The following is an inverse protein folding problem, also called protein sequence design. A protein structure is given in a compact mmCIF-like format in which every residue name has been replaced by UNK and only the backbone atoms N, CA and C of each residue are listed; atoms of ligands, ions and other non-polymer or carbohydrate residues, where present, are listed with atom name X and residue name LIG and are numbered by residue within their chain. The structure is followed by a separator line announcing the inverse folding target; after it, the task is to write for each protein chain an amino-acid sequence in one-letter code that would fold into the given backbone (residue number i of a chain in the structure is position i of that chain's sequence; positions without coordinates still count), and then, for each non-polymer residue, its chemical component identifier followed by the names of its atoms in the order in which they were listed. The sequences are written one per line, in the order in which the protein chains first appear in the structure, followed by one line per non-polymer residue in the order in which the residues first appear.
data_IF_072526110453
#
_entry.id   IF_072526110453
#
_cell.length_a   1.000
_cell.length_b   1.000
_cell.length_c   1.000
_cell.angle_alpha   90.00
_cell.angle_beta   90.00
_cell.angle_gamma   90.00
#
_symmetry.space_group_name_H-M   'P 1'
#
loop_
_entity.id
_entity.type
_entity.pdbx_description
1 polymer ?
#
# COMPACT_ATOMS: atom_id res chain seq x y z
N UNK A 1 31.62 -22.73 -29.30
CA UNK A 1 30.35 -21.89 -30.35
C UNK A 1 29.10 -21.95 -29.28
N UNK A 2 29.31 -21.58 -28.21
CA UNK A 2 27.97 -21.58 -27.14
C UNK A 2 27.00 -20.46 -27.35
N UNK A 3 28.10 -18.86 -26.88
CA UNK A 3 27.27 -17.52 -26.63
C UNK A 3 26.29 -16.94 -27.61
N UNK A 4 26.43 -17.34 -28.62
CA UNK A 4 25.18 -16.59 -29.56
C UNK A 4 23.75 -17.30 -29.67
N UNK A 5 23.66 -18.67 -28.77
CA UNK A 5 22.64 -19.19 -28.34
C UNK A 5 21.75 -18.32 -27.42
N UNK A 6 22.69 -18.08 -26.61
CA UNK A 6 21.82 -17.09 -25.08
C UNK A 6 21.87 -15.59 -25.58
N UNK A 7 22.37 -15.26 -26.34
CA UNK A 7 21.68 -13.85 -26.86
C UNK A 7 20.73 -13.80 -27.44
N UNK A 8 20.50 -15.07 -28.50
CA UNK A 8 18.80 -15.13 -29.52
C UNK A 8 17.63 -15.56 -28.70
N UNK A 9 17.76 -16.22 -27.29
CA UNK A 9 17.10 -16.56 -26.15
C UNK A 9 17.00 -15.58 -25.11
N UNK A 10 17.81 -14.71 -25.21
CA UNK A 10 17.65 -12.91 -24.14
C UNK A 10 16.59 -12.04 -25.39
N UNK A 11 17.01 -11.92 -26.44
CA UNK A 11 16.08 -10.80 -27.24
C UNK A 11 15.19 -11.80 -27.60
N UNK A 12 14.92 -12.93 -27.93
CA UNK A 12 12.95 -13.19 -28.16
C UNK A 12 12.45 -13.27 -26.54
N UNK A 13 13.21 -13.60 -25.40
CA UNK A 13 12.19 -13.48 -24.29
C UNK A 13 12.26 -11.71 -23.90
N UNK A 14 12.81 -10.60 -24.15
CA UNK A 14 12.95 -9.55 -24.23
C UNK A 14 11.39 -9.19 -25.36
N UNK A 15 11.32 -9.51 -26.36
CA UNK A 15 10.31 -9.53 -27.28
C UNK A 15 9.33 -10.06 -26.91
N UNK A 16 8.99 -11.18 -26.33
CA UNK A 16 7.99 -11.56 -25.55
C UNK A 16 7.48 -11.13 -24.57
N UNK A 17 8.29 -10.21 -23.75
CA UNK A 17 8.02 -9.68 -22.37
C UNK A 17 7.29 -8.40 -22.83
N UNK A 18 7.81 -7.74 -24.10
CA UNK A 18 7.57 -6.12 -24.63
C UNK A 18 6.01 -6.60 -25.46
N UNK A 19 6.16 -7.71 -25.55
CA UNK A 19 4.13 -8.21 -26.47
C UNK A 19 3.48 -8.45 -25.47
N UNK A 20 3.82 -8.82 -24.00
CA UNK A 20 2.90 -8.84 -23.67
C UNK A 20 2.81 -8.07 -22.44
N UNK A 21 3.27 -7.24 -22.16
CA UNK A 21 3.24 -5.56 -21.54
C UNK A 21 2.05 -5.20 -22.57
N UNK A 22 2.75 -4.60 -24.20
CA UNK A 22 1.70 -3.94 -24.74
C UNK A 22 0.01 -4.56 -24.92
N UNK A 23 -0.10 -6.05 -24.35
CA UNK A 23 -1.49 -6.47 -24.36
C UNK A 23 -2.25 -6.14 -23.42
N UNK A 24 -1.77 -4.86 -22.53
CA UNK A 24 -3.18 -4.23 -21.61
C UNK A 24 -3.81 -3.41 -21.89
N UNK A 25 -4.99 -3.31 -21.88
CA UNK A 25 -5.36 -1.77 -22.07
C UNK A 25 -4.99 -0.66 -21.26
N UNK A 26 -4.19 -0.41 -20.17
CA UNK A 26 -3.68 0.42 -19.46
C UNK A 26 -3.05 1.52 -19.94
N UNK A 27 -3.30 2.68 -20.00
CA UNK A 27 -2.95 4.11 -20.47
C UNK A 27 -2.60 5.15 -19.57
N UNK A 28 -2.14 4.85 -18.20
CA UNK A 28 -1.13 5.02 -17.44
C UNK A 28 -0.12 5.48 -17.35
N UNK A 29 0.47 5.82 -16.23
CA UNK A 29 2.12 5.93 -15.61
C UNK A 29 3.15 4.57 -16.24
N UNK A 30 3.66 4.56 -16.65
CA UNK A 30 4.82 2.88 -17.07
C UNK A 30 6.07 3.58 -16.66
N UNK A 31 6.69 2.69 -15.71
CA UNK A 31 8.10 2.82 -15.09
C UNK A 31 8.94 2.51 -16.62
N UNK A 32 9.77 3.76 -16.73
CA UNK A 32 10.83 3.40 -18.06
C UNK A 32 12.21 2.50 -17.62
N UNK A 33 12.41 2.70 -16.68
CA UNK A 33 13.80 1.97 -16.15
C UNK A 33 13.93 1.38 -14.73
N UNK A 34 14.78 0.41 -14.06
CA UNK A 34 14.51 -0.02 -12.81
C UNK A 34 14.76 0.89 -11.67
N UNK A 35 14.62 1.22 -11.16
CA UNK A 35 15.17 2.21 -9.53
C UNK A 35 14.58 3.20 -10.39
N UNK A 36 13.74 3.52 -10.80
CA UNK A 36 13.36 4.86 -11.38
C UNK A 36 12.34 5.45 -9.98
N UNK A 37 13.00 7.02 -9.36
CA UNK A 37 12.71 7.70 -8.51
C UNK A 37 11.25 7.98 -8.78
N UNK A 38 10.38 7.81 -7.42
CA UNK A 38 8.75 8.64 -7.86
C UNK A 38 8.82 9.83 -7.91
N UNK A 39 7.95 10.42 -8.45
CA UNK A 39 8.16 11.94 -8.04
C UNK A 39 8.21 12.42 -6.96
N UNK A 40 8.41 13.48 -6.52
CA UNK A 40 8.14 14.12 -4.92
C UNK A 40 7.76 15.39 -4.95
N UNK A 41 6.58 15.88 -3.95
CA UNK A 41 6.28 16.55 -4.29
C UNK A 41 6.38 17.74 -2.72
N UNK A 42 6.67 18.83 -2.39
CA UNK A 42 7.40 19.53 -0.92
C UNK A 42 6.22 20.30 -0.47
N UNK A 43 5.52 19.08 0.13
CA UNK A 43 3.85 19.97 1.19
C UNK A 43 4.38 20.29 2.69
N UNK A 44 5.50 21.23 2.76
CA UNK A 44 5.97 21.36 4.19
C UNK A 44 5.28 22.49 4.52
N UNK A 45 5.03 23.67 3.17
CA UNK A 45 4.45 24.48 3.66
C UNK A 45 2.48 24.79 3.23
N UNK A 46 2.14 23.64 2.47
CA UNK A 46 1.05 23.75 1.94
C UNK A 46 0.77 22.17 1.76
N UNK A 47 -0.63 22.11 1.96
CA UNK A 47 -0.86 20.73 1.02
C UNK A 47 -1.35 21.09 -0.63
N UNK A 48 -0.82 20.23 -1.45
CA UNK A 48 -1.43 20.23 -3.14
C UNK A 48 -2.62 20.78 -3.20
N UNK A 49 -2.71 21.98 -4.07
CA UNK A 49 -4.46 21.84 -4.84
C UNK A 49 -4.84 20.68 -5.41
N UNK A 50 -6.27 20.23 -5.06
CA UNK A 50 -6.46 19.06 -5.03
C UNK A 50 -6.89 18.85 -6.85
N UNK A 51 -7.55 19.72 -7.41
CA UNK A 51 -7.33 19.67 -9.00
C UNK A 51 -5.96 19.82 -9.74
N UNK A 52 -5.01 20.17 -9.39
CA UNK A 52 -3.90 20.44 -9.38
C UNK A 52 -3.44 18.85 -9.43
N UNK A 53 -3.71 18.56 -8.43
CA UNK A 53 -3.26 17.11 -8.23
C UNK A 53 -4.00 15.98 -8.74
N UNK A 54 -4.88 15.83 -8.50
CA UNK A 54 -5.97 15.39 -9.83
C UNK A 54 -5.00 15.37 -11.36
N UNK A 55 -4.71 16.54 -11.93
CA UNK A 55 -4.73 16.30 -13.33
C UNK A 55 -3.35 15.79 -13.29
N UNK A 56 -2.15 16.25 -12.12
CA UNK A 56 -0.73 15.64 -12.35
C UNK A 56 -0.68 14.51 -12.36
N UNK A 57 -1.47 13.94 -11.23
CA UNK A 57 -1.12 12.49 -10.67
C UNK A 57 -2.39 11.25 -11.10
N UNK A 58 -3.62 11.75 -10.54
CA UNK A 58 -4.52 10.59 -10.57
C UNK A 58 -5.06 10.50 -11.86
N UNK A 59 -5.34 11.19 -12.68
CA UNK A 59 -5.60 11.08 -14.29
C UNK A 59 -4.55 10.44 -14.80
N UNK A 60 -3.12 10.94 -14.20
CA UNK A 60 -2.14 10.00 -14.98
C UNK A 60 -1.73 8.95 -14.55
N UNK A 61 -2.71 8.42 -13.57
CA UNK A 61 -2.47 7.29 -13.06
C UNK A 61 -0.44 6.98 -12.44
N UNK A 62 0.09 7.88 -12.22
CA UNK A 62 1.29 8.43 -11.60
C UNK A 62 1.40 8.46 -10.35
N UNK A 63 2.18 7.33 -9.24
CA UNK A 63 2.60 7.24 -7.88
C UNK A 63 3.28 8.96 -7.65
N UNK A 64 2.99 9.25 -6.82
CA UNK A 64 4.09 10.63 -5.95
C UNK A 64 3.94 10.18 -4.65
N UNK A 65 5.07 11.24 -4.48
CA UNK A 65 5.34 10.85 -2.60
C UNK A 65 5.10 12.06 -1.94
N UNK A 66 4.54 12.86 -1.32
CA UNK A 66 4.23 14.27 -0.64
C UNK A 66 4.63 14.47 0.68
N UNK A 67 5.81 15.07 0.60
CA UNK A 67 7.18 15.25 1.59
C UNK A 67 6.49 16.27 2.89
N UNK A 68 6.48 16.12 3.93
CA UNK A 68 5.32 16.58 5.08
C UNK A 68 3.94 17.14 4.90
N UNK A 69 3.49 16.67 4.01
CA UNK A 69 2.05 15.98 3.75
C UNK A 69 1.16 16.13 5.11
N UNK A 70 1.22 15.52 6.30
CA UNK A 70 0.65 15.14 7.24
C UNK A 70 0.37 16.54 8.04
N UNK A 71 1.67 17.42 7.77
CA UNK A 71 1.89 18.63 8.58
C UNK A 71 0.78 19.36 8.36
N UNK A 72 0.56 19.55 7.01
CA UNK A 72 -0.16 20.88 6.16
C UNK A 72 -1.65 20.32 6.01
N UNK A 73 -2.02 19.01 6.02
CA UNK A 73 -2.91 18.87 5.51
C UNK A 73 -4.49 18.66 6.30
N UNK A 74 -4.10 18.95 7.53
CA UNK A 74 -5.14 18.99 8.49
C UNK A 74 -5.20 17.28 9.00
N UNK A 75 -4.49 16.28 9.12
CA UNK A 75 -5.00 14.91 9.45
C UNK A 75 -5.36 14.47 10.80
N UNK A 76 -5.27 15.45 11.73
CA UNK A 76 -6.00 15.42 13.15
C UNK A 76 -4.81 14.95 13.59
N UNK A 77 -4.80 13.67 14.67
CA UNK A 77 -4.10 12.86 15.46
C UNK A 77 -2.75 12.45 14.48
N UNK A 78 -3.35 12.17 12.91
CA UNK A 78 -1.83 11.50 12.61
C UNK A 78 -0.96 12.84 12.34
N UNK A 79 -1.39 13.91 12.06
CA UNK A 79 -0.77 15.55 12.02
C UNK A 79 -0.06 15.55 13.21
N UNK A 80 -0.49 15.69 14.41
CA UNK A 80 -0.19 15.58 15.76
C UNK A 80 1.19 14.45 16.07
N UNK A 81 1.05 13.48 15.77
CA UNK A 81 1.94 12.17 16.26
C UNK A 81 3.40 12.46 15.36
N UNK A 82 3.10 13.20 14.20
CA UNK A 82 4.15 12.93 13.32
C UNK A 82 4.60 14.24 13.71
N UNK A 83 4.35 15.11 14.05
CA UNK A 83 5.28 16.34 14.75
C UNK A 83 5.64 15.96 16.02
N UNK A 84 5.45 15.10 16.87
CA UNK A 84 5.61 14.88 18.31
C UNK A 84 7.36 14.18 18.36
N UNK A 85 8.31 15.08 19.35
CA UNK A 85 9.07 13.79 19.46
C UNK A 85 9.81 12.90 19.74
N UNK A 86 8.47 11.88 20.17
CA UNK A 86 8.25 10.38 19.99
C UNK A 86 6.84 10.08 19.60
N UNK A 87 7.03 10.30 18.05
CA UNK A 87 5.68 9.78 17.46
C UNK A 87 5.01 8.24 17.38
N UNK A 88 5.79 7.77 17.20
CA UNK A 88 5.54 5.97 17.72
C UNK A 88 4.55 5.96 19.47
N UNK A 89 5.26 6.71 19.94
CA UNK A 89 4.64 7.05 21.67
C UNK A 89 3.21 7.62 21.53
N UNK A 90 3.18 8.93 20.62
CA UNK A 90 1.98 10.09 20.50
C UNK A 90 0.54 9.28 19.89
N UNK A 91 1.38 8.32 19.29
CA UNK A 91 0.22 7.90 18.25
C UNK A 91 -0.33 6.39 18.64
N UNK A 92 -0.11 5.83 20.05
CA UNK A 92 0.15 4.35 20.46
C UNK A 92 -0.97 5.32 21.15
N UNK A 93 -0.70 6.27 22.20
CA UNK A 93 -1.69 6.66 23.37
C UNK A 93 -3.31 7.12 22.64
N UNK A 94 -3.00 8.25 21.23
CA UNK A 94 -3.98 8.53 20.69
C UNK A 94 -4.81 6.95 20.37
N UNK A 95 -4.39 6.17 19.78
CA UNK A 95 -5.26 5.05 19.54
C UNK A 95 -5.75 4.47 20.78
N UNK A 96 -5.18 4.50 21.73
CA UNK A 96 -5.94 3.84 23.15
C UNK A 96 -6.56 4.65 23.47
N UNK A 97 -6.39 5.75 23.28
CA UNK A 97 -7.53 6.46 24.37
C UNK A 97 -8.98 6.56 23.15
N UNK A 98 -8.72 7.04 22.00
CA UNK A 98 -9.81 6.93 21.36
C UNK A 98 -10.69 5.36 21.24
N UNK A 99 -9.63 4.38 21.14
CA UNK A 99 -10.00 2.96 20.29
C UNK A 99 -10.23 1.67 21.21
N UNK A 100 -9.12 1.74 22.80
CA UNK A 100 -8.66 0.85 23.26
C UNK A 100 -9.43 -0.44 23.48
N UNK A 101 -10.62 -0.05 23.97
CA UNK A 101 -12.11 -1.02 24.16
C UNK A 101 -12.31 -1.64 23.36
N UNK A 102 -11.90 -1.21 22.34
CA UNK A 102 -13.11 -1.79 20.68
C UNK A 102 -11.68 -3.56 20.15
N UNK A 103 -12.70 -4.19 19.53
CA UNK A 103 -11.55 -5.30 19.33
C UNK A 103 -11.39 -5.13 17.73
N UNK A 104 -10.32 -5.44 17.20
CA UNK A 104 -10.03 -5.16 15.62
C UNK A 104 -9.37 -6.40 15.70
N UNK A 105 -9.51 -6.97 14.06
CA UNK A 105 -8.86 -7.96 13.25
C UNK A 105 -7.09 -7.60 13.20
N UNK A 106 -6.30 -8.56 13.70
CA UNK A 106 -4.80 -8.73 13.07
C UNK A 106 -4.37 -9.88 12.39
N UNK A 107 -3.17 -9.54 11.84
CA UNK A 107 -3.00 -11.14 10.99
C UNK A 107 -1.88 -11.23 12.46
N UNK A 108 -1.66 -12.60 12.20
CA UNK A 108 -0.40 -13.13 13.27
C UNK A 108 0.31 -13.64 12.36
N UNK A 109 1.26 -13.21 12.75
CA UNK A 109 3.23 -13.56 12.01
C UNK A 109 3.45 -14.69 12.32
N UNK A 110 3.30 -15.97 10.97
CA UNK A 110 3.92 -17.12 10.88
C UNK A 110 4.98 -17.11 10.59
N UNK A 111 6.27 -17.63 10.73
CA UNK A 111 7.82 -18.02 10.80
C UNK A 111 8.17 -17.09 10.31
N UNK A 112 7.85 -15.54 10.99
CA UNK A 112 8.33 -14.21 10.74
C UNK A 112 7.95 -13.65 9.48
N UNK A 113 6.80 -13.88 8.69
CA UNK A 113 6.16 -13.25 7.62
C UNK A 113 4.35 -13.02 8.03
N UNK A 114 3.69 -11.54 7.18
CA UNK A 114 2.38 -11.42 7.51
C UNK A 114 2.10 -12.08 6.46
N UNK A 115 0.52 -11.82 5.83
CA UNK A 115 -0.12 -12.44 4.63
C UNK A 115 -0.21 -13.53 4.05
N UNK A 116 0.02 -14.10 5.47
CA UNK A 116 -1.06 -16.03 5.34
C UNK A 116 -2.30 -15.91 5.63
N UNK A 117 -2.68 -15.41 5.72
CA UNK A 117 -4.16 -15.41 6.38
C UNK A 117 -4.34 -15.55 7.61
N UNK A 118 -3.69 -15.97 8.67
CA UNK A 118 -4.20 -16.31 9.67
C UNK A 118 -4.12 -14.96 10.04
N UNK A 119 -5.28 -14.95 11.38
CA UNK A 119 -6.08 -13.29 12.04
C UNK A 119 -6.44 -13.92 13.55
N UNK A 120 -6.14 -12.98 14.13
CA UNK A 120 -7.05 -13.15 15.44
C UNK A 120 -7.45 -11.76 16.05
N UNK A 121 -8.72 -11.80 17.05
CA UNK A 121 -9.34 -10.98 17.03
C UNK A 121 -8.66 -10.20 18.57
N UNK A 122 -8.26 -9.07 18.68
CA UNK A 122 -7.74 -8.86 20.31
C UNK A 122 -8.52 -7.13 20.33
N UNK A 123 -8.40 -6.57 21.53
CA UNK A 123 -8.54 -5.49 21.86
C UNK A 123 -7.01 -4.17 21.57
N UNK A 124 -7.60 -3.22 21.02
CA UNK A 124 -6.90 -2.09 20.35
C UNK A 124 -6.14 -1.60 22.08
N UNK A 125 -5.91 -1.61 22.57
CA UNK A 125 -5.08 -1.52 23.85
C UNK A 125 -4.21 -2.90 24.16
N UNK A 126 -4.56 -4.10 23.81
CA UNK A 126 -3.89 -4.94 23.58
C UNK A 126 -2.88 -4.89 23.16
N UNK A 127 -2.95 -4.79 21.83
CA UNK A 127 -2.44 -4.76 20.61
C UNK A 127 -1.43 -3.31 20.86
N UNK A 128 -1.99 -1.92 20.95
CA UNK A 128 -0.66 -1.49 21.54
C UNK A 128 0.35 -1.68 22.61
N UNK A 129 -0.41 -2.06 23.84
CA UNK A 129 0.45 -2.57 24.55
C UNK A 129 1.73 -3.16 24.31
N UNK A 130 1.46 -4.34 23.60
CA UNK A 130 2.14 -5.43 22.65
C UNK A 130 2.96 -4.57 22.11
N UNK A 131 3.01 -3.71 21.00
CA UNK A 131 3.72 -2.99 19.89
C UNK A 131 4.59 -1.74 20.45
N UNK A 132 4.28 -1.35 21.59
CA UNK A 132 5.15 -0.22 22.38
C UNK A 132 6.02 -1.35 23.13
N UNK A 133 5.60 -2.69 23.89
CA UNK A 133 6.61 -3.24 24.84
C UNK A 133 7.92 -3.97 23.60
N UNK A 134 7.65 -4.29 22.60
CA UNK A 134 7.96 -4.90 21.34
C UNK A 134 9.29 -3.80 20.90
N UNK A 135 8.80 -2.96 20.81
CA UNK A 135 9.18 -1.34 20.36
C UNK A 135 10.48 -1.06 21.33
N UNK A 136 10.27 -0.69 22.93
CA UNK A 136 11.05 -0.98 23.50
C UNK A 136 12.15 -1.98 23.55
N UNK A 137 12.09 -2.66 23.21
CA UNK A 137 12.63 -4.09 23.66
C UNK A 137 13.30 -4.72 22.49
N UNK A 138 13.16 -3.79 21.46
CA UNK A 138 14.10 -4.25 20.17
C UNK A 138 13.69 -5.59 19.33
N UNK A 139 12.12 -5.71 19.95
CA UNK A 139 11.53 -7.29 19.53
C UNK A 139 10.63 -6.73 18.17
N UNK A 140 10.13 -7.82 17.93
CA UNK A 140 9.10 -7.75 16.65
C UNK A 140 7.93 -8.00 17.16
N UNK A 141 6.76 -7.18 16.83
CA UNK A 141 5.36 -7.58 17.05
C UNK A 141 4.95 -9.06 17.04
N UNK A 142 4.26 -10.07 17.39
CA UNK A 142 3.57 -11.28 17.09
C UNK A 142 2.24 -10.68 15.76
N UNK A 143 1.62 -9.97 16.04
CA UNK A 143 0.17 -9.08 15.87
C UNK A 143 0.51 -8.06 14.22
N UNK A 144 -0.01 -7.62 13.34
CA UNK A 144 0.11 -6.72 12.26
C UNK A 144 -1.55 -6.47 11.97
N UNK A 145 -1.71 -4.85 12.36
CA UNK A 145 -2.93 -4.06 12.37
C UNK A 145 -3.10 -4.02 10.82
N UNK A 146 -4.16 -4.81 9.66
CA UNK A 146 -4.36 -4.34 8.38
C UNK A 146 -5.78 -3.93 8.28
N UNK A 147 -6.42 -4.26 7.16
CA UNK A 147 -7.54 -4.06 6.69
C UNK A 147 -8.81 -4.13 7.80
N UNK A 148 -9.74 -3.83 8.63
CA UNK A 148 -10.94 -4.19 9.02
C UNK A 148 -12.44 -4.43 8.46
N UNK A 149 -12.85 -5.90 8.37
CA UNK A 149 -14.38 -5.66 7.34
C UNK A 149 -15.07 -4.23 8.00
N UNK A 150 -15.65 -4.19 7.14
CA UNK A 150 -16.58 -2.93 7.55
C UNK A 150 -18.06 -3.66 8.03
N UNK A 151 -18.40 -3.50 9.06
CA UNK A 151 -19.96 -3.63 9.63
C UNK A 151 -20.55 -3.16 9.04
N UNK A 152 -22.24 -3.93 8.92
CA UNK A 152 -23.07 -3.44 8.62
C UNK A 152 -24.00 -2.32 9.98
N UNK A 153 -24.80 -1.69 9.48
CA UNK A 153 -25.92 -1.06 10.08
C UNK A 153 -27.30 -1.47 10.34
N UNK A 154 -28.22 -1.17 11.34
CA UNK A 154 -29.22 -1.66 11.04
C UNK A 154 -30.23 -2.21 9.56
N UNK A 155 -29.68 -1.15 8.84
CA UNK A 155 -30.42 -1.25 7.76
C UNK A 155 -29.40 -2.08 6.54
N UNK A 156 -28.37 -2.94 7.45
CA UNK A 156 -27.70 -3.59 6.00
C UNK A 156 -26.62 -2.63 5.70
N UNK A 157 -26.51 -1.39 5.30
CA UNK A 157 -25.39 -0.67 5.00
C UNK A 157 -24.38 -0.46 5.74
N UNK A 158 -22.83 -0.75 4.68
CA UNK A 158 -21.19 -0.83 5.57
C UNK A 158 -21.32 0.37 5.76
N UNK A 159 -20.95 0.29 7.36
CA UNK A 159 -20.18 1.82 7.74
C UNK A 159 -18.65 2.45 7.30
N UNK A 160 -19.03 3.52 7.28
CA UNK A 160 -17.73 4.27 6.67
C UNK A 160 -16.21 3.95 6.54
N UNK A 161 -16.22 3.16 7.67
CA UNK A 161 -14.69 2.41 8.22
C UNK A 161 -14.68 1.76 9.44
N UNK A 162 -14.27 1.23 9.33
CA UNK A 162 -13.62 -0.44 10.69
C UNK A 162 -12.66 0.43 11.67
N UNK A 163 -12.64 0.04 12.32
CA UNK A 163 -12.42 0.13 14.11
C UNK A 163 -10.66 -0.17 13.54
N UNK A 164 -9.69 0.53 14.47
CA UNK A 164 -9.53 2.02 14.82
C UNK A 164 -10.72 3.06 14.65
N UNK A 165 -10.19 3.04 13.09
CA UNK A 165 -10.36 4.68 12.07
C UNK A 165 -11.80 5.00 12.51
N UNK A 166 -13.31 4.04 12.75
CA UNK A 166 -14.22 4.73 12.92
C UNK A 166 -14.51 5.72 14.23
N UNK A 167 -13.70 4.81 15.75
CA UNK A 167 -13.54 5.61 16.69
C UNK A 167 -12.86 7.06 16.45
N UNK A 168 -11.34 6.81 16.10
CA UNK A 168 -11.01 8.22 15.43
C UNK A 168 -11.36 9.51 14.88
N UNK A 169 -12.60 9.08 13.76
CA UNK A 169 -13.34 9.63 13.29
C UNK A 169 -14.48 10.01 13.91
N UNK A 170 -15.09 9.36 15.08
CA UNK A 170 -16.26 9.92 15.99
C UNK A 170 -15.70 10.88 16.60
N UNK A 171 -14.36 10.77 17.21
CA UNK A 171 -13.60 11.94 18.36
C UNK A 171 -12.94 12.77 17.31
N UNK A 172 -13.37 12.79 16.33
CA UNK A 172 -12.91 14.33 15.46
C UNK A 172 -11.50 14.14 15.17
N UNK A 173 -10.58 12.73 15.10
CA UNK A 173 -9.11 13.07 15.61
C UNK A 173 -8.97 12.21 14.02
N UNK A 174 -9.62 12.58 13.15
CA UNK A 174 -9.18 11.48 11.69
C UNK A 174 -10.21 12.06 10.73
N UNK A 175 -9.98 13.01 9.59
CA UNK A 175 -10.64 13.06 8.95
C UNK A 175 -11.84 11.91 8.32
N UNK A 176 -13.17 12.22 8.25
CA UNK A 176 -14.20 10.49 7.49
C UNK A 176 -13.75 10.72 6.02
N UNK A 177 -12.97 11.35 4.70
CA UNK A 177 -12.70 11.64 4.19
C UNK A 177 -11.10 12.03 3.64
N UNK A 178 -10.49 11.59 2.55
CA UNK A 178 -9.54 11.93 1.80
C UNK A 178 -9.14 13.42 1.65
N UNK A 179 -8.65 14.57 2.34
CA UNK A 179 -8.70 15.91 2.05
C UNK A 179 -7.41 15.75 0.61
N UNK A 180 -6.85 14.64 0.25
CA UNK A 180 -6.20 14.98 -1.25
C UNK A 180 -7.28 14.65 -2.40
N UNK A 181 -8.01 13.86 -2.37
CA UNK A 181 -9.00 13.22 -3.24
C UNK A 181 -10.91 13.44 -3.18
N UNK A 182 -10.50 15.20 -2.66
CA UNK A 182 -12.26 14.83 -2.22
C UNK A 182 -13.11 14.71 -3.54
N UNK A 183 -12.55 14.71 -4.68
CA UNK A 183 -13.37 14.63 -5.66
C UNK A 183 -13.90 12.87 -6.01
N UNK A 184 -12.88 11.94 -5.30
CA UNK A 184 -13.12 10.47 -5.19
C UNK A 184 -13.95 9.71 -3.99
N UNK A 185 -15.03 9.34 -4.50
CA UNK A 185 -15.54 8.17 -3.22
C UNK A 185 -14.90 7.54 -2.75
N UNK A 186 -14.85 7.59 -1.12
CA UNK A 186 -13.95 6.81 -0.17
C UNK A 186 -14.81 5.07 -0.06
N UNK A 187 -13.75 4.23 -0.46
CA UNK A 187 -14.30 2.96 -0.20
C UNK A 187 -13.69 2.16 1.08
N UNK A 188 -12.77 2.90 1.71
CA UNK A 188 -12.06 2.46 2.96
C UNK A 188 -11.07 3.20 3.55
N UNK A 189 -10.94 3.73 4.89
CA UNK A 189 -9.88 4.13 5.61
C UNK A 189 -9.49 3.09 6.76
N UNK A 190 -8.09 2.84 6.92
CA UNK A 190 -7.21 1.89 7.74
C UNK A 190 -6.42 2.86 8.21
N UNK A 191 -5.81 1.78 9.27
CA UNK A 191 -4.34 1.79 9.65
C UNK A 191 -3.59 0.75 9.62
N UNK A 192 -2.67 0.98 9.46
CA UNK A 192 -1.51 -0.13 9.19
C UNK A 192 -0.32 0.04 10.69
N UNK A 193 -0.14 -0.99 11.11
CA UNK A 193 0.17 -0.91 12.15
C UNK A 193 1.59 -2.18 12.76
N UNK A 194 2.49 -2.47 12.90
CA UNK A 194 3.46 -3.09 13.74
C UNK A 194 4.42 -2.87 14.28
N UNK A 195 5.37 -3.92 14.57
CA UNK A 195 6.83 -3.73 15.19
C UNK A 195 8.08 -4.77 14.44
N UNK A 196 8.88 -4.18 14.05
CA UNK A 196 10.08 -4.80 13.17
C UNK A 196 10.98 -5.37 14.29
N UNK A 197 11.59 -6.34 14.35
CA UNK A 197 13.14 -6.09 15.25
C UNK A 197 13.73 -4.81 14.24
N UNK A 198 14.71 -4.66 15.51
CA UNK A 198 16.02 -3.65 15.30
C UNK A 198 16.43 -4.19 14.33
N UNK A 199 16.93 -2.99 13.30
CA UNK A 199 17.71 -3.29 12.35
C UNK A 199 16.97 -4.57 11.34
N UNK A 200 15.97 -4.30 10.94
CA UNK A 200 15.21 -5.59 10.27
C UNK A 200 13.84 -4.85 10.02
N UNK A 201 13.44 -5.11 8.76
CA UNK A 201 12.08 -5.06 8.03
C UNK A 201 11.37 -6.00 8.61
N UNK A 202 9.80 -5.91 7.88
CA UNK A 202 9.08 -6.78 7.35
C UNK A 202 8.22 -6.34 6.49
N UNK A 203 7.87 -6.93 5.42
CA UNK A 203 7.35 -6.87 4.32
C UNK A 203 5.92 -7.29 4.23
N UNK A 204 4.73 -6.63 2.52
CA UNK A 204 3.45 -6.84 2.77
C UNK A 204 3.24 -8.19 1.61
N UNK A 205 4.63 -8.53 1.02
CA UNK A 205 4.41 -9.29 0.27
C UNK A 205 4.46 -8.59 -1.29
N UNK A 206 4.55 -8.62 -2.35
CA UNK A 206 3.90 -7.93 -3.34
C UNK A 206 2.68 -8.41 -4.02
N UNK A 207 1.94 -7.13 -3.95
CA UNK A 207 0.45 -6.91 -4.23
C UNK A 207 -0.04 -5.60 -4.95
N UNK A 208 -1.48 -5.95 -5.05
CA UNK A 208 -1.72 -4.04 -5.70
C UNK A 208 -3.29 -4.21 -4.99
N UNK A 209 -3.23 -3.12 -4.80
CA UNK A 209 -4.98 -2.43 -3.99
C UNK A 209 -5.65 -2.54 -5.66
N UNK A 210 -7.05 -2.53 -5.41
CA UNK A 210 -8.38 -2.45 -5.76
C UNK A 210 -8.50 -0.87 -6.25
N UNK A 211 -8.08 -0.35 -5.33
CA UNK A 211 -8.58 1.03 -5.02
C UNK A 211 -7.32 2.12 -5.25
N UNK A 212 -7.54 3.36 -5.66
CA UNK A 212 -6.77 3.99 -5.51
C UNK A 212 -5.95 4.95 -3.59
N UNK A 213 -4.68 4.77 -3.65
CA UNK A 213 -4.43 4.89 -2.03
C UNK A 213 -3.67 5.73 -2.05
N UNK A 214 -3.99 6.68 -0.70
CA UNK A 214 -2.98 8.04 -0.47
C UNK A 214 -2.88 7.02 1.32
N UNK A 215 -1.75 6.83 1.20
CA UNK A 215 -1.12 6.36 1.92
C UNK A 215 -0.04 7.35 3.18
N UNK A 216 -0.53 7.60 4.45
CA UNK A 216 0.09 8.48 5.72
C UNK A 216 1.38 7.84 5.93
N UNK A 217 2.57 7.65 6.59
CA UNK A 217 3.38 7.37 7.15
C UNK A 217 3.40 8.37 8.71
N UNK A 218 2.70 7.84 9.43
CA UNK A 218 2.74 8.10 11.20
C UNK A 218 4.23 8.07 11.81
N UNK A 219 4.84 7.07 11.99
CA UNK A 219 5.98 6.58 12.97
C UNK A 219 6.38 5.39 12.22
N UNK A 220 8.06 5.30 12.04
CA UNK A 220 8.92 4.44 11.95
C UNK A 220 9.11 4.70 10.32
N UNK A 221 9.61 4.15 9.15
CA UNK A 221 9.59 4.24 7.80
C UNK A 221 9.33 3.02 6.79
N UNK A 222 8.69 3.25 5.91
CA UNK A 222 8.60 2.63 4.44
C UNK A 222 9.31 2.65 3.90
N UNK A 223 9.86 1.65 2.66
CA UNK A 223 10.32 1.84 1.79
C UNK A 223 9.04 1.00 0.67
N UNK A 224 9.04 1.64 -0.38
CA UNK A 224 7.87 1.01 -1.40
C UNK A 224 8.41 0.73 -2.73
N UNK A 225 8.43 -0.62 -3.33
CA UNK A 225 8.70 -0.78 -4.72
C UNK A 225 7.30 -0.82 -5.70
N UNK A 226 7.57 -0.32 -6.59
CA UNK A 226 6.05 -0.13 -7.27
C UNK A 226 6.55 -0.76 -8.84
N UNK A 227 5.63 -1.62 -9.27
CA UNK A 227 5.33 -2.01 -10.85
C UNK A 227 4.15 -1.46 -11.75
N UNK A 228 3.86 -0.82 -12.38
CA UNK A 228 2.81 -0.48 -13.44
C UNK A 228 1.83 -1.75 -13.33
N UNK A 229 0.63 -1.61 -13.85
CA UNK A 229 -0.55 -2.55 -14.17
C UNK A 229 0.00 -3.36 -15.14
N UNK A 230 0.88 -3.07 -16.20
CA UNK A 230 1.05 -3.54 -17.12
C UNK A 230 1.79 -4.80 -16.75
N UNK A 231 2.39 -4.80 -15.90
CA UNK A 231 3.46 -6.06 -15.34
C UNK A 231 2.79 -6.92 -15.22
N UNK A 232 1.82 -6.56 -14.42
CA UNK A 232 0.16 -8.17 -14.05
C UNK A 232 0.64 -9.39 -14.20
N UNK A 233 0.73 -9.54 -15.93
CA UNK A 233 0.83 -11.11 -16.40
C UNK A 233 2.09 -11.32 -16.23
N UNK A 234 3.22 -10.57 -16.34
CA UNK A 234 4.65 -11.19 -16.05
C UNK A 234 4.94 -11.37 -14.87
N UNK A 235 4.61 -10.37 -13.91
CA UNK A 235 4.31 -10.86 -11.92
C UNK A 235 3.54 -12.21 -11.98
N UNK A 236 2.51 -12.81 -12.57
CA UNK A 236 1.62 -13.91 -12.51
C UNK A 236 1.19 -14.12 -11.24
N UNK A 237 0.08 -12.89 -11.01
CA UNK A 237 -0.54 -13.06 -10.20
C UNK A 237 -1.27 -14.42 -9.38
N UNK A 238 -1.83 -14.51 -8.19
CA UNK A 238 -1.91 -15.81 -7.53
C UNK A 238 -3.63 -16.02 -7.65
N UNK A 239 -4.22 -15.12 -8.49
CA UNK A 239 -5.65 -14.91 -9.08
C UNK A 239 -5.66 -15.58 -11.13
N UNK A 240 -4.40 -15.63 -11.02
CA UNK A 240 -4.08 -16.89 -12.28
C UNK A 240 -3.84 -15.42 -13.56
N UNK A 241 -4.52 -15.33 -14.76
CA UNK A 241 -4.24 -14.75 -15.85
C UNK A 241 -5.42 -13.62 -15.86
N UNK A 242 -5.02 -11.85 -15.88
CA UNK A 242 -5.49 -10.83 -15.91
C UNK A 242 -5.61 -10.35 -16.82
N UNK A 243 -6.88 -8.93 -17.26
CA UNK A 243 -7.14 -8.14 -18.00
C UNK A 243 -7.22 -6.81 -16.89
N UNK A 244 -6.36 -6.03 -17.61
CA UNK A 244 -6.09 -4.53 -17.03
C UNK A 244 -7.05 -3.31 -17.47
N UNK A 245 -7.55 -2.64 -16.87
CA UNK A 245 -8.23 -1.38 -17.31
C UNK A 245 -7.48 -0.34 -18.06
N UNK A 246 -8.03 0.44 -18.43
CA UNK A 246 -7.16 1.93 -19.00
C UNK A 246 -6.77 2.28 -17.59
N UNK A 247 -7.51 2.63 -16.68
CA UNK A 247 -7.02 3.26 -15.33
C UNK A 247 -6.21 2.71 -14.67
N UNK A 248 -5.68 1.12 -14.91
CA UNK A 248 -5.34 0.58 -14.10
C UNK A 248 -5.88 -0.59 -13.44
N UNK A 249 -7.30 -0.61 -12.93
CA UNK A 249 -7.68 -1.76 -12.51
C UNK A 249 -7.80 -2.91 -13.69
N UNK A 250 -7.11 -4.04 -11.83
CA UNK A 250 -6.80 -5.57 -12.40
C UNK A 250 -8.22 -6.42 -12.01
N UNK A 251 -8.09 -7.05 -12.92
CA UNK A 251 -9.48 -7.93 -12.40
C UNK A 251 -9.24 -9.63 -13.47
N UNK A 252 -9.60 -10.45 -12.70
CA UNK A 252 -8.93 -11.83 -12.75
C UNK A 252 -10.08 -12.68 -13.25
N UNK A 253 -10.28 -14.06 -14.04
CA UNK A 253 -11.04 -14.95 -14.72
C UNK A 253 -12.00 -14.02 -15.38
N UNK A 254 -13.15 -14.60 -15.26
CA UNK A 254 -14.00 -14.22 -16.07
C UNK A 254 -15.46 -13.04 -15.30
N UNK A 255 -14.85 -13.06 -14.26
CA UNK A 255 -15.70 -11.20 -13.41
C UNK A 255 -16.03 -10.22 -14.42
N UNK A 256 -17.02 -10.03 -14.14
CA UNK A 256 -17.52 -8.75 -14.78
C UNK A 256 -17.41 -7.17 -13.86
N UNK A 257 -16.07 -6.72 -14.19
CA UNK A 257 -15.96 -5.51 -13.27
C UNK A 257 -15.40 -4.39 -14.14
N UNK A 258 -15.89 -3.34 -13.58
CA UNK A 258 -15.74 -1.81 -14.69
C UNK A 258 -14.58 -1.39 -14.29
N UNK A 259 -13.81 -0.02 -14.92
CA UNK A 259 -12.72 0.19 -14.61
C UNK A 259 -12.83 1.49 -13.21
N UNK A 260 -14.39 1.40 -13.18
CA UNK A 260 -14.15 2.35 -11.36
C UNK A 260 -14.37 0.76 -10.26
N UNK A 261 -14.62 0.00 -10.63
CA UNK A 261 -14.62 -1.24 -9.11
C UNK A 261 -16.09 -1.19 -9.00
N UNK A 262 -17.38 -0.99 -10.34
CA UNK A 262 -18.78 -1.40 -9.42
C UNK A 262 -17.96 -3.29 -9.90
N UNK A 263 -19.37 -4.17 -9.28
CA UNK A 263 -19.17 -5.49 -9.08
C UNK A 263 -17.90 -5.86 -8.26
N UNK A 264 -17.75 -6.02 -6.69
CA UNK A 264 -16.35 -6.08 -6.06
C UNK A 264 -15.65 -7.47 -6.76
N UNK A 265 -14.63 -7.70 -7.21
CA UNK A 265 -13.89 -8.52 -6.94
C UNK A 265 -12.62 -8.68 -5.65
N UNK A 266 -12.47 -9.70 -5.30
CA UNK A 266 -11.44 -10.33 -4.36
C UNK A 266 -10.23 -10.01 -3.68
N UNK A 267 -9.54 -9.20 -3.25
CA UNK A 267 -7.87 -8.71 -3.66
C UNK A 267 -7.26 -10.49 -3.96
N UNK A 268 -6.11 -9.98 -4.62
CA UNK A 268 -4.98 -11.20 -4.50
C UNK A 268 -3.77 -10.54 -4.28
N UNK A 269 -3.11 -11.27 -3.83
CA UNK A 269 -1.78 -10.59 -3.30
C UNK A 269 -0.71 -11.99 -4.20
N UNK A 270 -0.13 -11.22 -4.82
CA UNK A 270 1.42 -12.00 -5.41
C UNK A 270 2.45 -12.35 -3.77
N UNK A 271 2.77 -13.62 -3.94
CA UNK A 271 3.99 -14.04 -2.92
C UNK A 271 4.88 -14.18 -3.88
N UNK A 272 6.20 -12.91 -3.74
CA UNK A 272 7.51 -13.10 -4.54
C UNK A 272 8.15 -14.73 -4.75
N UNK A 273 7.74 -15.04 -3.65
CA UNK A 273 8.48 -16.27 -3.50
C UNK A 273 7.66 -17.64 -4.04
N UNK A 274 6.61 -17.44 -4.43
CA UNK A 274 5.67 -18.33 -5.09
C UNK A 274 5.93 -18.36 -6.71
N UNK A 275 6.33 -16.72 -6.90
CA UNK A 275 6.31 -16.69 -8.00
C UNK A 275 7.96 -17.21 -8.91
N UNK A 276 8.83 -17.41 -7.33
CA UNK A 276 10.22 -18.10 -7.58
C UNK A 276 9.61 -20.02 -7.38
N UNK A 277 8.94 -20.31 -6.90
CA UNK A 277 8.88 -21.58 -6.76
C UNK A 277 8.23 -21.84 -8.11
N UNK A 278 7.58 -21.64 -8.81
CA UNK A 278 6.99 -21.79 -10.10
C UNK A 278 8.09 -21.39 -11.22
N UNK A 279 9.25 -21.30 -11.44
CA UNK A 279 10.03 -20.44 -12.06
C UNK A 279 10.94 -21.68 -12.05
N UNK A 280 10.78 -22.42 -11.06
CA UNK A 280 11.88 -24.15 -11.08
C UNK A 280 12.59 -24.77 -11.72
N UNK A 281 11.65 -24.87 -13.65
CA UNK A 281 12.13 -25.25 -14.36
C UNK A 281 12.51 -24.49 -15.32
N UNK A 282 13.28 -23.37 -15.24
CA UNK A 282 13.78 -22.43 -16.29
C UNK A 282 15.17 -21.35 -15.90
N UNK A 283 16.12 -21.98 -16.77
CA UNK A 283 17.08 -21.30 -16.10
C UNK A 283 18.10 -19.92 -15.77
N UNK A 284 16.44 -19.06 -15.56
CA UNK A 284 16.34 -18.13 -14.91
C UNK A 284 16.26 -17.95 -13.27
N UNK A 285 16.21 -19.25 -12.62
CA UNK A 285 15.82 -19.48 -11.44
C UNK A 285 16.84 -19.08 -10.62
N UNK A 286 18.04 -19.35 -11.06
CA UNK A 286 19.55 -18.87 -10.10
C UNK A 286 19.27 -17.42 -9.83
N UNK A 287 19.57 -16.75 -10.78
CA UNK A 287 19.13 -14.92 -10.21
C UNK A 287 17.96 -14.58 -9.82
N UNK A 288 16.71 -15.02 -9.97
CA UNK A 288 15.82 -15.17 -9.45
C UNK A 288 15.54 -15.54 -7.98
N UNK A 289 16.19 -16.87 -7.21
CA UNK A 289 16.32 -17.21 -6.27
C UNK A 289 17.48 -16.44 -5.42
N UNK A 290 18.75 -16.36 -5.99
CA UNK A 290 19.93 -15.42 -5.45
C UNK A 290 19.14 -14.13 -5.27
N UNK A 291 18.19 -13.47 -5.83
CA UNK A 291 17.40 -12.40 -5.26
C UNK A 291 16.38 -12.64 -4.23
N UNK A 292 15.97 -13.50 -4.20
CA UNK A 292 14.76 -13.67 -2.93
C UNK A 292 16.00 -14.50 -1.56
N UNK A 293 17.04 -14.77 -2.07
CA UNK A 293 18.12 -15.58 -0.89
C UNK A 293 18.52 -14.60 -0.49
N UNK A 294 18.98 -13.32 -0.97
CA UNK A 294 19.56 -11.88 -1.21
C UNK A 294 18.81 -10.82 -0.34
N UNK A 295 17.35 -11.32 -0.46
CA UNK A 295 16.36 -10.75 0.19
C UNK A 295 16.40 -11.45 1.46
N UNK A 296 16.82 -12.81 1.80
CA UNK A 296 16.22 -13.25 3.21
C UNK A 296 18.11 -13.27 3.86
N UNK A 297 19.02 -13.39 3.33
CA UNK A 297 20.44 -13.54 3.71
C UNK A 297 20.56 -11.70 3.96
N UNK A 298 19.74 -10.72 3.94
CA UNK A 298 19.93 -9.58 4.57
C UNK A 298 19.03 -9.19 5.85
N UNK A 299 18.19 -10.12 5.61
CA UNK A 299 17.02 -10.58 6.68
C UNK A 299 18.35 -10.94 8.21
N UNK A 300 19.24 -12.02 8.05
CA UNK A 300 20.26 -12.96 8.90
C UNK A 300 21.53 -12.52 8.99
N UNK A 301 22.02 -11.24 8.71
CA UNK A 301 23.48 -10.95 8.73
C UNK A 301 23.82 -9.95 9.17
N UNK A 302 23.16 -8.97 9.38
CA UNK A 302 23.60 -7.56 9.97
C UNK A 302 23.65 -7.65 11.43
N UNK A 303 24.61 -7.26 11.67
CA UNK A 303 25.19 -6.82 13.92
C UNK A 303 24.03 -5.85 13.96
N UNK A 304 23.74 -6.01 15.66
CA UNK A 304 22.92 -4.61 15.61
C UNK A 304 24.00 -4.06 16.51
N UNK A 305 23.91 -2.68 15.48
CA UNK A 305 24.39 -1.50 15.60
C UNK A 305 23.17 -0.71 16.06
N UNK A 306 23.09 0.06 17.32
CA UNK A 306 21.82 0.89 17.29
C UNK A 306 21.83 2.21 16.33
N UNK A 307 21.00 2.07 15.66
CA UNK A 307 20.53 3.25 14.62
C UNK A 307 20.36 4.91 15.14
N UNK A 308 20.68 5.21 14.65
CA UNK A 308 20.58 7.08 14.53
C UNK A 308 19.23 6.93 13.70
N UNK A 309 18.39 8.49 14.56
CA UNK A 309 17.56 8.41 13.25
C UNK A 309 17.60 9.14 12.23
N UNK A 310 17.66 8.22 11.00
CA UNK A 310 18.57 8.36 9.55
C UNK A 310 17.47 7.13 9.01
N UNK A 311 17.16 7.72 7.70
CA UNK A 311 16.47 6.31 7.01
C UNK A 311 17.51 5.11 6.63
N UNK A 312 16.64 3.85 7.15
CA UNK A 312 17.51 2.99 7.29
C UNK A 312 18.05 2.83 6.27
N UNK A 313 19.71 2.40 6.07
CA UNK A 313 20.65 1.89 5.47
C UNK A 313 20.19 0.75 4.19
N UNK A 314 18.89 0.56 3.19
CA UNK A 314 18.99 -0.10 2.54
C UNK A 314 19.79 -0.33 1.41
N UNK A 315 20.68 -1.39 1.55
CA UNK A 315 21.38 -1.38 0.34
C UNK A 315 20.76 -1.32 -1.28
N UNK A 316 21.42 -0.36 -2.09
CA UNK A 316 20.94 -0.42 -3.24
C UNK A 316 21.27 -1.62 -4.01
N UNK A 317 20.29 -2.85 -3.87
CA UNK A 317 20.59 -3.97 -5.15
C UNK A 317 19.98 -3.54 -6.53
N UNK A 318 20.62 -4.17 -7.41
CA UNK A 318 20.45 -4.32 -8.67
C UNK A 318 19.08 -4.58 -8.91
N UNK A 319 18.48 -4.47 -9.70
CA UNK A 319 16.79 -5.09 -9.68
C UNK A 319 17.03 -6.48 -10.30
N UNK A 320 16.91 -7.77 -10.21
CA UNK A 320 16.69 -8.95 -10.73
C UNK A 320 16.67 -9.16 -12.20
N UNK A 321 17.82 -9.66 -12.67
CA UNK A 321 17.81 -9.65 -14.06
C UNK A 321 16.45 -10.79 -14.60
N UNK A 322 15.57 -9.96 -15.20
CA UNK A 322 14.20 -10.22 -15.84
C UNK A 322 12.97 -10.01 -15.52
N UNK A 323 12.69 -9.19 -14.00
CA UNK A 323 11.77 -8.27 -13.70
C UNK A 323 11.42 -7.23 -14.78
N UNK A 324 10.00 -6.65 -14.56
CA UNK A 324 10.26 -5.36 -15.05
C UNK A 324 10.69 -4.01 -14.49
N UNK A 325 10.35 -3.15 -15.28
CA UNK A 325 10.75 -2.07 -14.77
C UNK A 325 10.29 -1.33 -13.59
N UNK A 326 10.79 -1.13 -12.14
CA UNK A 326 10.05 -0.50 -11.25
C UNK A 326 10.16 0.88 -10.58
N UNK A 327 9.56 1.49 -10.04
CA UNK A 327 9.79 2.54 -9.51
C UNK A 327 10.16 2.48 -7.90
N UNK A 328 10.78 3.01 -6.96
CA UNK A 328 11.07 2.87 -5.60
C UNK A 328 11.05 4.58 -4.97
N UNK A 329 10.61 4.58 -3.76
CA UNK A 329 10.58 5.57 -2.89
C UNK A 329 10.79 4.84 -1.32
N UNK A 330 11.12 6.03 -0.44
CA UNK A 330 11.21 6.13 1.13
C UNK A 330 9.75 6.69 1.86
N UNK A 331 9.57 6.40 2.64
CA UNK A 331 8.57 7.60 3.42
C UNK A 331 8.77 7.55 4.86
N UNK A 332 9.05 8.80 5.31
CA UNK A 332 9.07 8.76 7.01
C UNK A 332 7.64 9.55 7.50
N UNK A 333 8.20 9.51 8.70
CA UNK A 333 7.02 10.31 9.38
C UNK A 333 6.68 11.52 8.65
N UNK A 334 5.56 11.55 8.78
CA UNK A 334 4.47 12.79 7.73
C UNK A 334 4.36 12.96 6.11
N UNK A 335 5.29 12.16 5.74
CA UNK A 335 4.59 11.70 4.20
C UNK A 335 3.34 11.25 3.92
N UNK A 336 3.67 11.50 2.67
CA UNK A 336 2.32 10.05 2.09
C UNK A 336 2.62 9.44 0.58
N UNK A 337 2.10 8.94 0.49
CA UNK A 337 2.20 8.37 -0.62
C UNK A 337 1.31 7.80 -1.26
N UNK A 338 0.48 8.54 -3.49
CA UNK A 338 -0.30 8.18 -3.83
C UNK A 338 0.30 6.83 -4.42
N UNK A 339 -0.55 5.94 -4.74
CA UNK A 339 -0.44 4.56 -5.37
C UNK A 339 -1.84 4.66 -5.61
N UNK A 340 -1.83 4.72 -7.30
CA UNK A 340 -3.17 4.39 -7.95
C UNK A 340 -3.44 2.65 -7.95
N UNK A 341 -4.72 2.74 -8.05
CA UNK A 341 -5.33 1.51 -8.29
C UNK A 341 -4.69 0.39 -9.43
N UNK A 342 -4.23 -0.50 -9.10
CA UNK A 342 -3.35 -1.40 -9.73
C UNK A 342 -2.27 -1.70 -9.99
N UNK A 343 -1.79 -0.52 -9.32
CA UNK A 343 -0.20 -0.69 -9.27
C UNK A 343 0.25 -1.83 -8.04
N UNK A 344 0.95 -2.61 -8.66
CA UNK A 344 1.66 -3.79 -8.22
C UNK A 344 3.16 -3.19 -6.99
N UNK A 345 2.91 -3.38 -6.31
CA UNK A 345 4.05 -2.53 -5.00
C UNK A 345 3.85 -3.58 -3.78
N UNK A 346 5.46 -3.13 -3.24
CA UNK A 346 5.74 -4.47 -2.08
C UNK A 346 6.01 -3.21 -0.91
N UNK A 347 5.48 -3.22 0.10
CA UNK A 347 5.85 -1.86 1.09
C UNK A 347 7.00 -3.18 2.26
N UNK A 348 8.31 -2.45 2.00
CA UNK A 348 9.27 -2.96 3.54
C UNK A 348 8.70 -2.00 4.40
N UNK A 349 8.59 -2.46 5.75
CA UNK A 349 8.19 -1.85 7.22
C UNK A 349 9.64 -1.85 7.85
N UNK A 350 10.62 -0.76 8.59
CA UNK A 350 11.37 -0.98 9.50
C UNK A 350 11.32 0.29 10.44
N UNK A 351 12.27 0.37 11.26
CA UNK A 351 12.70 1.23 12.11
C UNK A 351 11.92 1.29 13.74
N UNK A 352 11.99 -0.13 14.14
CA UNK A 352 10.85 -0.92 15.52
C UNK A 352 9.10 -0.46 14.73
N UNK A 353 8.70 0.19 15.80
CA UNK A 353 7.39 0.47 15.77
C UNK A 353 6.98 1.04 14.19
N UNK A 354 6.10 0.99 13.40
CA UNK A 354 5.97 1.94 12.57
C UNK A 354 4.22 1.84 12.43
N UNK A 355 3.82 2.59 11.78
CA UNK A 355 2.18 3.04 11.66
C UNK A 355 2.19 3.78 10.44
N UNK A 356 1.05 3.77 9.52
CA UNK A 356 0.48 4.32 8.66
C UNK A 356 -1.16 4.08 8.81
N UNK A 357 -1.70 5.75 8.40
CA UNK A 357 -3.27 5.42 7.85
C UNK A 357 -3.37 5.26 6.40
N UNK A 358 -4.12 5.09 5.79
CA UNK A 358 -4.53 5.47 4.24
C UNK A 358 -5.74 5.62 4.21
N UNK A 359 -6.24 6.02 2.70
CA UNK A 359 -7.90 6.63 2.47
C UNK A 359 -7.80 5.45 1.52
N UNK A 360 -8.38 4.45 1.01
CA UNK A 360 -8.98 3.92 -0.10
C UNK A 360 -9.84 4.54 -1.29
N UNK A 361 -9.87 4.79 -1.98
CA UNK A 361 -11.24 5.75 -2.95
C UNK A 361 -11.26 4.64 -4.22
N UNK A 362 -12.90 4.88 -4.81
CA UNK A 362 -13.05 4.18 -6.12
C UNK A 362 -12.01 5.08 -6.97
N UNK A 363 -11.43 3.83 -7.95
CA UNK A 363 -10.50 4.57 -8.91
C UNK A 363 -11.55 5.48 -10.22
N UNK A 364 -10.81 6.21 -10.43
CA UNK A 364 -11.55 7.36 -11.53
C UNK A 364 -11.56 6.55 -12.86
N UNK A 365 -12.48 6.16 -13.51
CA UNK A 365 -12.53 6.28 -15.01
C UNK A 365 -12.94 7.22 -16.12
N UNK A 366 -13.28 8.39 -15.20
CA UNK A 366 -13.75 9.66 -16.62
C UNK A 366 -12.36 10.27 -16.12
N UNK A 367 -12.16 11.29 -16.86
CA UNK A 367 -11.15 12.27 -16.95
C UNK A 367 -11.29 13.64 -16.57
N UNK A 368 -11.85 14.48 -15.79
CA UNK A 368 -11.51 15.45 -15.25
C UNK A 368 -11.68 15.13 -13.40
N UNK A 369 -11.23 15.92 -12.85
CA UNK A 369 -11.87 16.71 -11.16
C UNK A 369 -13.07 16.47 -11.34
N UNK A 370 -13.79 17.34 -11.95
CA UNK A 370 -15.50 17.30 -11.65
C UNK A 370 -16.18 16.50 -11.89
N UNK A 371 -16.29 15.13 -13.05
CA UNK A 371 -16.41 14.42 -13.24
C UNK A 371 -15.45 13.17 -13.44
N UNK A 372 -15.20 12.18 -11.74
CA UNK A 372 -14.04 11.23 -12.08
C UNK A 372 -14.36 10.28 -12.39
N UNK A 373 -16.12 10.08 -12.69
CA UNK A 373 -16.54 8.68 -12.91
C UNK A 373 -17.39 9.12 -13.82
N UNK A 374 -17.34 8.09 -14.95
CA UNK A 374 -18.15 8.10 -16.43
C UNK A 374 -19.70 7.81 -15.89
N UNK A 375 -20.37 6.88 -14.85
CA UNK A 375 -21.02 6.87 -14.15
C UNK A 375 -21.90 8.05 -12.72
N UNK A 376 -23.04 7.63 -12.24
CA UNK A 376 -23.54 8.14 -11.13
C UNK A 376 -23.27 6.67 -10.42
N UNK A 377 -22.70 5.72 -10.57
CA UNK A 377 -23.19 4.53 -9.46
C UNK A 377 -22.68 4.93 -8.11
N UNK A 378 -21.25 5.74 -8.03
CA UNK A 378 -20.49 5.44 -7.02
C UNK A 378 -21.30 6.69 -6.07
N UNK A 379 -21.59 8.11 -6.47
CA UNK A 379 -21.88 9.06 -6.16
C UNK A 379 -23.62 8.53 -5.65
N UNK A 380 -24.35 7.82 -6.24
CA UNK A 380 -25.72 7.29 -5.69
C UNK A 380 -25.69 6.35 -4.66
N UNK A 381 -24.61 5.44 -4.91
CA UNK A 381 -24.25 4.50 -3.73
C UNK A 381 -23.78 5.44 -2.03
N UNK A 382 -22.72 6.12 -2.48
CA UNK A 382 -22.57 7.21 -1.37
C UNK A 382 -23.99 8.00 -1.04
N UNK A 383 -24.49 8.92 -1.40
CA UNK A 383 -25.57 9.42 -0.76
C UNK A 383 -26.81 8.45 -0.56
N UNK A 384 -26.78 7.21 -0.65
CA UNK A 384 -27.86 6.16 -0.11
C UNK A 384 -26.97 5.82 0.58
N UNK A 385 -25.84 5.24 1.28
CA UNK A 385 -25.17 5.06 2.45
C UNK A 385 -25.10 5.85 3.64
N UNK A 386 -24.85 6.91 2.75
CA UNK A 386 -24.19 7.89 3.96
C UNK A 386 -25.10 9.26 4.52
N UNK A 387 -26.16 9.12 3.91
CA UNK A 387 -27.56 10.04 3.97
C UNK A 387 -27.37 10.79 5.37
N UNK A 388 -27.56 9.56 6.28
CA UNK A 388 -28.16 9.39 7.73
C UNK A 388 -26.67 9.14 8.56
N UNK A 389 -25.74 9.37 7.95
CA UNK A 389 -24.02 9.11 8.77
C UNK A 389 -23.93 9.55 10.00
N UNK A 390 -23.50 9.75 11.13
CA UNK A 390 -23.65 10.19 12.13
C UNK A 390 -21.94 11.00 12.07
N UNK A 391 -21.20 10.30 11.51
CA UNK A 391 -19.86 10.26 11.59
C UNK A 391 -19.30 11.49 10.16
N UNK A 392 -20.56 11.70 9.47
CA UNK A 392 -20.59 12.65 8.66
C UNK A 392 -21.26 14.13 9.11
N UNK A 393 -21.65 14.18 9.94
CA UNK A 393 -22.82 14.83 10.07
C UNK A 393 -21.93 16.12 11.20
N UNK A 394 -21.38 17.24 10.49
CA UNK A 394 -20.28 18.20 10.92
C UNK A 394 -21.31 19.15 12.49
#
# INVERSE_FOLDING_TARGET
MRPHRHLRRRRQRRRLLSKRLAQTGYRGYRCARPHEPVVELDCTRAPPDARAFFDAFVRRRRPCVLRGYARTAALGVVSDACGAADPARAWCAALDRAAGPKVVRAEVRERGRFGRGNECQLRVRGFVAEALHRHATGGACRYYLTTQPLAEDAEGRPELCGEPVRSLVREKLFPPTCPLLPSLILANANVWMGCAPAGRSTSSGLHHDFHDNVLVQVCGAKRVRMWDPSATNVLRPAGGRARVHANGRVVYGNERVEADGRDAAAATSLDLHRALDDASDSDDCDALLDAALALEANHEKEPATPLAPGPPNFATRKAPRGLPSYAACYIGPGDALYIPCGVWHEVSSGGGLHAAANYWCHPPDGASFARPYTSSFWADDWARRRRDDPLLKT
#
